data_IF_843797837540
#
_entry.id   IF_843797837540
#
_cell.length_a   1.000
_cell.length_b   1.000
_cell.length_c   1.000
_cell.angle_alpha   90.00
_cell.angle_beta   90.00
_cell.angle_gamma   90.00
#
_symmetry.space_group_name_H-M   'P 1'
#
loop_
_entity.id
_entity.type
_entity.pdbx_description
1 polymer ?
#
# COMPACT_ATOMS: atom_id res chain seq x y z
N UNK A 1 6.94 7.70 16.43
CA UNK A 1 6.14 9.00 15.43
C UNK A 1 6.49 8.70 14.31
N UNK A 2 6.38 8.46 12.96
CA UNK A 2 6.80 8.21 11.73
C UNK A 2 7.02 9.24 10.83
N UNK A 3 7.87 9.82 10.80
CA UNK A 3 8.09 11.28 10.11
C UNK A 3 7.85 11.35 8.44
N UNK A 4 7.27 12.49 8.37
CA UNK A 4 7.49 12.52 6.42
C UNK A 4 8.14 11.89 5.29
N UNK A 5 9.46 12.58 5.86
CA UNK A 5 11.00 12.03 5.34
C UNK A 5 10.79 10.25 5.53
N UNK A 6 10.60 9.65 6.48
CA UNK A 6 10.90 8.09 6.87
C UNK A 6 10.12 7.54 5.85
N UNK A 7 8.33 8.29 5.45
CA UNK A 7 7.62 7.83 4.65
C UNK A 7 8.21 8.08 2.90
N UNK A 8 8.81 8.91 2.87
CA UNK A 8 9.36 9.48 1.88
C UNK A 8 10.73 8.42 0.85
N UNK A 9 11.34 8.06 2.04
CA UNK A 9 12.44 7.30 2.07
C UNK A 9 11.68 5.72 1.58
N UNK A 10 10.67 5.42 2.56
CA UNK A 10 10.53 4.26 2.21
C UNK A 10 9.85 4.01 0.76
N UNK A 11 8.58 5.09 0.34
CA UNK A 11 8.50 5.11 -0.93
C UNK A 11 9.39 5.10 -2.30
N UNK A 12 10.35 5.55 -1.91
CA UNK A 12 11.38 5.59 -3.18
C UNK A 12 12.21 4.40 -2.78
N UNK A 13 12.64 3.78 -1.67
CA UNK A 13 12.93 2.41 -1.62
C UNK A 13 11.88 1.02 -2.45
N UNK A 14 10.64 1.30 -1.90
CA UNK A 14 9.61 0.29 -2.28
C UNK A 14 9.47 0.71 -4.14
N UNK A 15 9.48 1.74 -4.60
CA UNK A 15 9.68 2.54 -6.15
C UNK A 15 11.11 1.69 -7.19
N UNK A 16 12.19 1.96 -6.37
CA UNK A 16 13.44 0.94 -6.91
C UNK A 16 12.94 -0.30 -6.96
N UNK A 17 12.12 -0.77 -6.24
CA UNK A 17 11.96 -2.29 -6.50
C UNK A 17 10.61 -2.39 -7.79
N UNK A 18 9.91 -1.73 -7.19
CA UNK A 18 8.87 -1.77 -8.56
C UNK A 18 9.01 -1.38 -10.36
N UNK A 19 10.34 -0.40 -10.02
CA UNK A 19 10.89 0.41 -11.56
C UNK A 19 10.43 -1.13 -12.75
N UNK A 20 11.07 -2.21 -12.28
CA UNK A 20 11.35 -3.11 -13.83
C UNK A 20 10.02 -3.79 -13.90
N UNK A 21 9.40 -3.34 -13.55
CA UNK A 21 7.64 -4.06 -13.73
C UNK A 21 6.56 -2.73 -14.06
N UNK A 22 7.39 -1.68 -14.37
CA UNK A 22 6.57 -0.60 -14.63
C UNK A 22 5.37 -0.23 -13.71
N UNK A 23 5.82 -0.29 -12.52
CA UNK A 23 4.59 0.17 -11.65
C UNK A 23 5.00 0.62 -10.42
N UNK A 24 4.60 1.59 -9.57
CA UNK A 24 4.61 2.79 -8.59
C UNK A 24 3.53 2.70 -7.19
N UNK A 25 4.38 3.05 -6.35
CA UNK A 25 3.24 3.27 -5.15
C UNK A 25 3.56 4.73 -5.20
N UNK A 26 2.36 5.28 -4.73
CA UNK A 26 1.92 6.86 -4.13
C UNK A 26 1.02 6.26 -2.98
N UNK A 27 1.62 7.67 -1.74
CA UNK A 27 0.74 7.36 -0.49
C UNK A 27 -0.10 8.69 -0.61
N UNK A 28 -1.39 8.71 -0.37
CA UNK A 28 -2.63 9.71 -0.12
C UNK A 28 -2.31 10.64 0.67
N UNK A 29 -2.36 12.07 0.77
CA UNK A 29 -2.54 12.63 2.28
C UNK A 29 -2.99 12.06 3.46
N UNK A 30 -4.20 11.18 3.12
CA UNK A 30 -5.16 10.54 4.17
C UNK A 30 -4.42 9.50 5.18
N UNK A 31 -3.40 9.12 4.29
CA UNK A 31 -2.53 7.76 4.62
C UNK A 31 -1.09 8.52 5.31
N UNK A 32 -0.37 9.31 4.89
CA UNK A 32 1.01 9.95 5.36
C UNK A 32 0.46 10.83 6.78
N UNK A 33 -0.05 11.64 6.27
CA UNK A 33 -0.67 12.34 7.54
C UNK A 33 -1.81 12.14 8.73
N UNK A 34 -2.28 11.88 8.17
CA UNK A 34 -4.58 11.55 8.97
C UNK A 34 -4.02 9.92 10.00
N UNK A 35 -3.55 9.12 9.03
CA UNK A 35 -3.68 8.10 9.87
C UNK A 35 -2.89 6.94 10.06
N UNK A 36 -1.54 6.86 9.69
CA UNK A 36 -0.50 6.00 9.90
C UNK A 36 -0.26 6.45 11.38
N UNK A 37 -0.27 7.70 12.26
CA UNK A 37 0.06 7.94 13.23
C UNK A 37 -1.00 8.13 14.23
N UNK A 38 -2.27 7.66 13.89
CA UNK A 38 -3.46 7.77 14.62
C UNK A 38 -3.40 7.53 16.23
N UNK A 39 -4.01 7.59 17.08
CA UNK A 39 -3.54 6.95 18.01
C UNK A 39 -4.83 5.66 18.25
N UNK A 40 -5.49 5.67 17.38
CA UNK A 40 -6.43 4.32 17.22
C UNK A 40 -5.42 3.21 16.93
N UNK A 41 -4.05 3.35 16.30
CA UNK A 41 -3.43 2.12 16.01
C UNK A 41 -2.65 1.57 17.30
N UNK A 42 -3.69 0.53 17.53
CA UNK A 42 -2.51 -0.03 19.00
C UNK A 42 -2.14 -1.35 18.82
N UNK A 43 -1.07 -1.63 18.50
CA UNK A 43 -0.15 -0.76 19.44
C UNK A 43 0.20 0.15 17.65
N UNK A 44 1.12 1.20 18.31
CA UNK A 44 1.64 2.14 17.10
C UNK A 44 2.15 1.27 15.62
N UNK A 45 1.45 1.70 14.43
CA UNK A 45 2.35 1.27 13.46
C UNK A 45 3.65 1.74 13.35
N UNK A 46 4.31 1.03 12.88
CA UNK A 46 6.10 0.74 12.37
C UNK A 46 6.71 1.24 11.26
N UNK A 47 7.65 1.81 10.87
CA UNK A 47 8.10 1.22 9.63
C UNK A 47 8.83 0.14 9.19
N UNK A 48 9.09 -0.59 10.21
CA UNK A 48 9.26 -2.61 9.95
C UNK A 48 8.06 -2.96 9.43
N UNK A 49 6.94 -2.86 9.91
CA UNK A 49 5.85 -3.27 9.58
C UNK A 49 5.29 -3.13 8.19
N UNK A 50 5.56 -1.51 7.68
CA UNK A 50 5.35 -1.04 6.45
C UNK A 50 6.38 -2.07 5.67
N UNK A 51 7.30 -1.63 6.32
CA UNK A 51 8.30 -2.15 4.70
C UNK A 51 8.00 -3.69 4.41
N UNK A 52 8.06 -4.79 5.51
CA UNK A 52 7.72 -6.09 5.49
C UNK A 52 6.22 -6.32 4.37
N UNK A 53 4.90 -5.62 5.12
CA UNK A 53 4.07 -5.76 4.17
C UNK A 53 4.00 -5.59 2.72
N UNK A 54 4.82 -4.27 2.73
CA UNK A 54 4.85 -4.03 1.08
C UNK A 54 5.91 -4.86 0.19
N UNK A 55 7.03 -5.33 1.04
CA UNK A 55 8.01 -6.44 0.52
C UNK A 55 7.63 -7.48 0.10
N UNK A 56 6.51 -7.95 0.97
CA UNK A 56 5.95 -9.69 1.31
C UNK A 56 4.75 -9.09 -0.30
N UNK A 57 3.95 -8.13 0.09
CA UNK A 57 2.49 -8.01 -0.82
C UNK A 57 3.18 -8.01 -2.30
N UNK A 58 4.85 -7.46 -2.59
CA UNK A 58 5.18 -7.16 -3.88
C UNK A 58 5.52 -9.18 -4.45
N UNK A 59 6.55 -9.38 -3.61
CA UNK A 59 6.11 -10.73 -3.80
C UNK A 59 5.69 -11.84 -3.81
N UNK A 60 4.58 -11.40 -3.40
CA UNK A 60 3.24 -12.61 -3.58
C UNK A 60 2.26 -12.42 -4.80
N UNK A 61 1.64 -10.71 -5.22
CA UNK A 61 0.85 -10.65 -5.51
C UNK A 61 1.38 -9.39 -6.90
N UNK A 62 1.76 -9.04 -6.82
CA UNK A 62 2.60 -7.74 -7.75
C UNK A 62 2.11 -8.09 -8.94
N UNK A 63 2.35 -9.44 -9.73
CA UNK A 63 2.07 -10.01 -11.20
C UNK A 63 0.32 -9.82 -10.91
N UNK A 64 -0.67 -10.04 -10.23
CA UNK A 64 -1.99 -10.43 -9.82
C UNK A 64 -2.36 -8.89 -10.32
N UNK A 65 -1.66 -7.60 -9.37
CA UNK A 65 -2.22 -6.36 -9.76
C UNK A 65 -1.48 -5.86 -11.36
N UNK A 66 -0.67 -5.99 -11.77
CA UNK A 66 -0.55 -5.53 -12.94
C UNK A 66 -1.27 -5.58 -14.13
N UNK A 67 -2.24 -6.91 -13.89
CA UNK A 67 -3.29 -7.46 -15.02
C UNK A 67 -4.51 -6.57 -14.63
N UNK A 68 -4.98 -5.39 -13.88
CA UNK A 68 -5.88 -5.14 -13.18
C UNK A 68 -6.50 -3.87 -13.94
N UNK A 69 -7.39 -3.96 -13.87
CA UNK A 69 -7.75 -2.12 -14.94
C UNK A 69 -8.11 -1.02 -13.39
N UNK A 70 -7.92 -0.06 -14.70
CA UNK A 70 -8.04 1.52 -13.57
C UNK A 70 -9.35 0.86 -12.52
N UNK A 71 -9.33 1.76 -11.46
CA UNK A 71 -10.26 1.92 -10.60
C UNK A 71 -10.58 0.74 -9.52
N UNK A 72 -9.74 -0.69 -10.19
CA UNK A 72 -9.32 -1.64 -9.54
C UNK A 72 -9.08 -2.01 -7.99
N UNK A 73 -9.93 -1.64 -7.34
CA UNK A 73 -9.66 -1.52 -5.32
C UNK A 73 -9.56 -2.56 -5.10
N UNK A 74 -8.64 -2.86 -3.94
CA UNK A 74 -8.19 -4.04 -2.78
C UNK A 74 -7.23 -3.35 -1.56
N UNK A 75 -7.06 -4.10 -0.97
CA UNK A 75 -6.97 -4.24 0.41
C UNK A 75 -5.77 -4.86 1.32
N UNK A 76 -4.56 -4.77 1.35
CA UNK A 76 -3.16 -5.25 1.38
C UNK A 76 -3.73 -5.65 2.88
N UNK A 77 -3.56 -6.89 3.59
CA UNK A 77 -3.96 -7.47 4.73
C UNK A 77 -3.02 -8.57 5.60
N UNK A 78 -1.86 -7.35 6.66
CA UNK A 78 -1.04 -8.33 7.12
C UNK A 78 -1.50 -8.51 8.30
N UNK A 79 -1.97 -10.14 8.60
CA UNK A 79 -2.29 -10.94 9.10
C UNK A 79 -1.84 -11.04 10.50
N UNK A 80 -0.62 -10.91 10.49
CA UNK A 80 0.88 -10.77 11.71
C UNK A 80 0.28 -9.62 12.68
N UNK A 81 0.18 -8.69 11.90
CA UNK A 81 0.23 -7.28 12.61
C UNK A 81 -1.07 -6.54 12.45
N UNK A 82 -2.27 -7.69 11.84
CA UNK A 82 -3.50 -6.84 12.08
C UNK A 82 -3.75 -5.67 11.48
N UNK A 83 -2.96 -5.17 10.57
CA UNK A 83 -2.78 -4.07 9.49
C UNK A 83 -3.44 -4.17 7.99
N UNK A 84 -4.25 -3.49 7.81
CA UNK A 84 -5.10 -3.31 6.77
C UNK A 84 -5.01 -2.01 5.90
N UNK A 85 -4.57 -2.13 4.44
CA UNK A 85 -4.13 -1.20 4.00
C UNK A 85 -5.16 -0.63 2.37
N UNK A 86 -6.11 -0.45 2.73
CA UNK A 86 -6.90 0.40 1.12
C UNK A 86 -6.22 0.63 0.15
N UNK A 87 -6.21 0.27 -1.27
CA UNK A 87 -5.25 0.75 -2.18
C UNK A 87 -6.29 0.57 -3.47
N UNK A 88 -5.98 1.25 -4.40
CA UNK A 88 -6.92 1.21 -5.67
C UNK A 88 -5.48 1.38 -6.55
N UNK A 89 -6.28 0.82 -7.70
CA UNK A 89 -5.34 0.95 -9.13
C UNK A 89 -5.36 2.12 -9.95
N UNK A 90 -3.97 2.93 -10.05
CA UNK A 90 -4.30 4.15 -11.23
C UNK A 90 -3.52 3.56 -12.45
N UNK A 91 -3.67 4.52 -13.37
CA UNK A 91 -2.79 3.98 -14.77
C UNK A 91 -2.36 5.25 -14.93
N UNK A 92 -0.91 5.72 -15.33
CA UNK A 92 -0.14 6.73 -15.62
C UNK A 92 0.56 6.64 -16.63
N UNK A 93 0.43 7.52 -17.74
CA UNK A 93 1.33 8.06 -18.56
C UNK A 93 2.98 8.27 -18.63
N UNK A 94 4.16 7.46 -18.26
CA UNK A 94 4.76 7.71 -17.77
C UNK A 94 6.33 7.60 -18.48
N UNK A 95 7.27 8.48 -19.02
CA UNK A 95 8.29 8.28 -20.09
C UNK A 95 7.87 7.04 -21.61
N UNK A 96 6.35 7.69 -21.60
CA UNK A 96 6.26 6.87 -23.20
C UNK A 96 5.66 5.33 -22.66
N UNK A 97 5.26 5.07 -21.61
CA UNK A 97 4.74 3.95 -21.35
C UNK A 97 3.69 4.12 -20.44
N UNK A 98 3.08 2.69 -20.18
CA UNK A 98 2.08 2.73 -19.28
C UNK A 98 2.27 2.21 -17.84
N UNK A 99 2.28 3.25 -16.62
CA UNK A 99 2.50 2.22 -15.75
C UNK A 99 1.09 2.01 -14.60
N UNK A 100 1.38 0.96 -13.56
CA UNK A 100 0.70 0.66 -12.90
C UNK A 100 0.44 1.02 -11.66
N UNK A 101 0.18 2.48 -10.88
CA UNK A 101 0.35 2.90 -9.87
C UNK A 101 -0.53 2.47 -8.70
N UNK A 102 -0.28 2.49 -7.41
CA UNK A 102 -0.58 1.59 -6.51
C UNK A 102 -0.66 2.68 -5.95
N UNK A 103 -1.88 2.83 -5.77
CA UNK A 103 -2.66 4.85 -5.21
C UNK A 103 -2.72 4.04 -3.73
N UNK A 104 -2.14 4.28 -2.65
CA UNK A 104 -2.51 3.46 -1.39
C UNK A 104 -3.30 4.96 -0.28
N UNK A 105 -4.81 4.49 -0.35
CA UNK A 105 -5.68 5.22 0.10
C UNK A 105 -5.90 5.96 1.70
N UNK A 106 -5.52 4.79 2.40
CA UNK A 106 -5.42 4.58 4.26
C UNK A 106 -4.89 3.61 4.62
N UNK A 107 -4.91 3.83 6.19
CA UNK A 107 -4.24 2.33 6.62
C UNK A 107 -4.45 2.57 8.16
N UNK A 108 -4.80 1.41 8.46
CA UNK A 108 -5.39 1.02 10.13
C UNK A 108 -4.80 -0.54 10.79
N UNK A 109 -4.44 -0.30 12.04
CA UNK A 109 -4.68 -1.12 12.63
C UNK A 109 -5.73 -2.09 13.05
N UNK A 110 -6.54 -3.00 12.62
CA UNK A 110 -7.49 -3.23 12.49
C UNK A 110 -7.88 -4.99 11.95
N UNK A 111 -7.44 -6.02 13.28
CA UNK A 111 -7.70 -7.60 12.47
C UNK A 111 -8.94 -8.20 12.22
N UNK A 112 -9.77 -7.27 12.82
CA UNK A 112 -11.42 -7.72 11.89
C UNK A 112 -11.92 -7.18 10.54
N UNK A 113 -10.73 -5.94 9.88
CA UNK A 113 -10.67 -5.85 8.76
C UNK A 113 -12.07 -5.89 7.74
N UNK A 114 -12.86 -6.04 7.54
CA UNK A 114 -13.72 -6.74 6.10
C UNK A 114 -13.48 -5.67 5.51
N UNK A 115 -13.23 -5.87 3.75
CA UNK A 115 -13.34 -4.53 2.91
C UNK A 115 -15.15 -4.30 3.03
N UNK A 116 -15.18 -3.14 2.52
CA UNK A 116 -16.79 -2.57 2.42
C UNK A 116 -16.88 -2.98 0.70
N UNK A 117 -17.71 -3.49 0.41
CA UNK A 117 -18.50 -3.32 -1.05
C UNK A 117 -17.87 -4.63 -1.92
N UNK A 118 -16.95 -5.58 -1.30
CA UNK A 118 -16.41 -6.70 -1.60
C UNK A 118 -15.29 -6.43 -2.28
N UNK A 119 -14.17 -5.30 -2.01
CA UNK A 119 -12.76 -5.46 -2.79
C UNK A 119 -12.24 -6.47 -2.23
N UNK A 120 -11.13 -7.27 -2.92
CA UNK A 120 -10.01 -7.88 -2.87
C UNK A 120 -9.66 -7.60 -1.92
N UNK A 121 -9.32 -9.16 -1.00
CA UNK A 121 -8.34 -8.71 0.36
C UNK A 121 -7.14 -10.04 -0.04
N UNK A 122 -5.76 -8.84 0.05
CA UNK A 122 -4.74 -9.72 -0.49
C UNK A 122 -3.92 -9.80 0.85
N UNK A 123 -3.68 -11.41 1.50
CA UNK A 123 -3.53 -11.41 2.49
C UNK A 123 -2.10 -11.28 2.63
N UNK A 124 -0.82 -10.93 3.52
CA UNK A 124 0.05 -11.41 3.49
C UNK A 124 1.08 -11.33 4.77
#
# INVERSE_FOLDING_TARGET
MITQQQIDDLVADINDILEEDRAKLKMSFHFAVDRLNDPRNKPPITLAELRVIFTNFIGQHLQTILGKDEGFSFTIKCQKSGIAIPCAIEHELDIGAKWVVQQVITIMRNPQFNAYHGDVIFDV
#
